data_IF_790283804522
#
_entry.id   IF_790283804522
#
_cell.length_a   1.000
_cell.length_b   1.000
_cell.length_c   1.000
_cell.angle_alpha   90.00
_cell.angle_beta   90.00
_cell.angle_gamma   90.00
#
_symmetry.space_group_name_H-M   'P 1'
#
loop_
_entity.id
_entity.type
_entity.pdbx_description
1 polymer ?
#
# COMPACT_ATOMS: atom_id res chain seq x y z
N UNK A 1 -3.55 10.56 -1.05
CA UNK A 1 -3.04 9.88 -0.82
C UNK A 1 -1.85 11.16 -0.19
N UNK A 2 -1.43 12.11 -1.25
CA UNK A 2 -0.83 13.17 -1.39
C UNK A 2 -1.24 13.89 -0.04
N UNK A 3 -2.34 14.25 0.16
CA UNK A 3 -2.66 15.06 1.29
C UNK A 3 -2.28 14.51 3.06
N UNK A 4 -2.53 13.18 2.72
CA UNK A 4 -2.38 12.96 4.11
C UNK A 4 -0.78 12.76 4.67
N UNK A 5 -0.15 12.43 3.43
CA UNK A 5 1.33 12.14 3.55
C UNK A 5 1.90 13.83 4.16
N UNK A 6 1.06 14.43 3.27
CA UNK A 6 1.59 16.41 3.52
C UNK A 6 1.47 16.09 4.87
N UNK A 7 0.34 15.89 5.32
CA UNK A 7 -0.46 16.19 6.83
C UNK A 7 0.55 15.58 8.10
N UNK A 8 0.86 14.39 7.86
CA UNK A 8 1.38 13.39 8.54
C UNK A 8 2.87 13.76 8.55
N UNK A 9 3.39 14.27 7.25
CA UNK A 9 4.96 14.98 7.47
C UNK A 9 5.31 16.34 8.36
N UNK A 10 3.92 17.18 7.85
CA UNK A 10 4.20 18.57 8.84
C UNK A 10 3.51 18.28 10.33
N UNK A 11 2.86 17.19 10.83
CA UNK A 11 2.60 16.93 12.09
C UNK A 11 3.91 16.38 12.63
N UNK A 12 4.66 15.60 12.38
CA UNK A 12 5.85 14.60 12.56
C UNK A 12 6.61 16.18 12.72
N UNK A 13 6.76 16.58 11.73
CA UNK A 13 7.50 17.47 11.90
C UNK A 13 7.30 18.90 13.50
N UNK A 14 6.44 19.21 13.26
CA UNK A 14 6.22 20.03 14.25
C UNK A 14 5.91 19.40 16.44
N UNK A 15 5.91 18.22 15.79
CA UNK A 15 6.12 17.28 17.29
C UNK A 15 7.82 16.61 17.59
N UNK A 16 8.34 16.98 16.44
CA UNK A 16 9.87 16.61 16.20
C UNK A 16 9.69 14.62 16.94
N UNK A 17 8.67 13.94 16.11
CA UNK A 17 8.70 12.61 16.08
C UNK A 17 9.10 12.14 15.05
N UNK A 18 9.62 10.46 14.76
CA UNK A 18 10.27 10.47 14.08
C UNK A 18 9.05 9.35 13.02
N UNK A 19 8.92 9.63 11.85
CA UNK A 19 8.36 9.32 10.71
C UNK A 19 8.95 8.54 9.70
N UNK A 20 8.25 7.22 9.59
CA UNK A 20 9.00 6.52 8.05
C UNK A 20 7.81 5.66 7.47
N UNK A 21 8.02 5.52 5.89
CA UNK A 21 6.94 5.36 5.45
C UNK A 21 7.65 4.26 4.72
N UNK A 22 6.64 2.88 4.10
CA UNK A 22 6.54 1.98 3.14
C UNK A 22 6.00 1.91 2.35
N UNK A 23 6.44 1.93 0.73
CA UNK A 23 5.64 1.51 -0.68
C UNK A 23 6.05 -0.06 -0.77
N UNK A 24 4.96 -0.65 -1.13
CA UNK A 24 4.91 -1.81 -0.72
C UNK A 24 4.11 -2.16 -2.13
N UNK A 25 4.71 -3.37 -3.60
CA UNK A 25 4.22 -3.70 -4.20
C UNK A 25 4.30 -5.11 -4.52
N UNK A 26 2.98 -5.94 -5.12
CA UNK A 26 2.52 -6.95 -4.82
C UNK A 26 3.69 -7.63 -6.38
N UNK A 27 4.29 -8.19 -6.34
CA UNK A 27 5.77 -8.82 -7.31
C UNK A 27 4.54 -9.41 -8.26
N UNK A 28 4.74 -9.53 -9.78
CA UNK A 28 4.29 -10.08 -10.61
C UNK A 28 2.72 -10.39 -10.70
N UNK A 29 1.97 -9.19 -9.83
CA UNK A 29 0.56 -9.15 -9.73
C UNK A 29 -0.04 -9.43 -11.08
N UNK A 30 0.06 -8.30 -12.22
CA UNK A 30 -0.79 -8.88 -13.41
C UNK A 30 -0.24 -10.09 -14.19
N UNK A 31 0.79 -11.05 -13.45
CA UNK A 31 0.89 -12.68 -14.23
C UNK A 31 -0.46 -13.00 -13.89
N UNK A 32 -0.59 -12.81 -12.56
CA UNK A 32 -2.00 -13.58 -11.91
C UNK A 32 -2.92 -13.11 -11.99
N UNK A 33 -3.10 -11.83 -12.57
CA UNK A 33 -4.72 -11.45 -13.44
C UNK A 33 -4.50 -11.89 -15.01
N UNK A 34 -3.51 -12.24 -15.25
CA UNK A 34 -3.12 -13.00 -16.54
C UNK A 34 -3.49 -14.44 -16.72
N UNK A 35 -3.06 -15.21 -15.75
CA UNK A 35 -3.43 -16.69 -15.41
C UNK A 35 -4.47 -17.06 -15.12
N UNK A 36 -5.22 -16.21 -13.89
CA UNK A 36 -6.00 -16.88 -13.17
C UNK A 36 -7.56 -15.60 -13.30
N UNK A 37 -7.50 -14.65 -14.07
CA UNK A 37 -8.69 -13.52 -14.00
C UNK A 37 -8.68 -12.70 -13.06
N UNK A 38 -9.37 -11.42 -13.80
CA UNK A 38 -9.14 -10.30 -12.62
C UNK A 38 -10.11 -10.62 -11.18
N UNK A 39 -10.88 -11.57 -10.51
CA UNK A 39 -11.74 -11.83 -9.48
C UNK A 39 -10.60 -12.96 -8.75
N UNK A 40 -9.75 -13.63 -9.61
CA UNK A 40 -8.68 -14.22 -8.20
C UNK A 40 -7.55 -13.19 -7.93
N UNK A 41 -7.15 -11.86 -9.02
CA UNK A 41 -6.23 -10.82 -8.34
C UNK A 41 -7.24 -9.88 -7.55
N UNK A 42 -8.38 -9.52 -7.12
CA UNK A 42 -8.97 -9.11 -6.53
C UNK A 42 -8.98 -10.10 -5.47
N UNK A 43 -9.28 -11.07 -4.75
CA UNK A 43 -8.91 -12.13 -3.62
C UNK A 43 -7.39 -11.83 -3.17
N UNK A 44 -6.55 -12.25 -4.57
CA UNK A 44 -5.10 -12.21 -3.54
C UNK A 44 -5.04 -10.57 -3.01
N UNK A 45 -5.65 -9.32 -3.76
CA UNK A 45 -5.22 -8.15 -3.06
C UNK A 45 -6.07 -7.73 -1.36
N UNK A 46 -7.01 -8.51 -1.28
CA UNK A 46 -7.87 -8.44 -0.12
C UNK A 46 -7.22 -9.84 1.00
N UNK A 47 -6.56 -10.48 0.29
CA UNK A 47 -5.80 -11.38 1.66
C UNK A 47 -4.63 -10.58 1.82
N UNK A 48 -3.86 -9.98 0.80
CA UNK A 48 -2.70 -9.24 1.14
C UNK A 48 -2.65 -8.05 2.24
N UNK A 49 -3.83 -7.34 2.04
CA UNK A 49 -4.45 -5.88 2.55
C UNK A 49 -4.97 -6.36 4.09
N UNK A 50 -5.39 -7.95 4.26
CA UNK A 50 -5.26 -8.54 5.94
C UNK A 50 -4.17 -8.77 6.10
N UNK A 51 -2.96 -8.85 5.84
CA UNK A 51 -1.88 -9.31 6.24
C UNK A 51 -0.93 -8.23 6.56
N UNK A 52 -1.11 -6.98 6.10
CA UNK A 52 -0.20 -5.95 6.62
C UNK A 52 -1.51 -4.83 6.94
#
# INVERSE_FOLDING_TARGET
MHDILRREFARARRSNAKLSCLLIDIDRFKKINERYGHLQGDSVLQRFSNLV
#
